data_IF_456702308098
#
_entry.id   IF_456702308098
#
_cell.length_a   1.000
_cell.length_b   1.000
_cell.length_c   1.000
_cell.angle_alpha   90.00
_cell.angle_beta   90.00
_cell.angle_gamma   90.00
#
_symmetry.space_group_name_H-M   'P 1'
#
loop_
_entity.id
_entity.type
_entity.pdbx_description
1 polymer ?
#
# COMPACT_ATOMS: atom_id res chain seq x y z
N UNK A 1 -29.87 10.04 -2.67
CA UNK A 1 -28.27 10.43 -2.08
C UNK A 1 -27.57 10.65 -3.32
N UNK A 2 -27.22 11.37 -4.17
CA UNK A 2 -26.37 12.18 -4.92
C UNK A 2 -25.28 11.65 -4.63
N UNK A 3 -24.54 10.39 -5.24
CA UNK A 3 -23.27 9.79 -4.48
C UNK A 3 -22.09 11.56 -5.41
N UNK A 4 -21.20 11.42 -3.95
CA UNK A 4 -20.29 12.35 -3.87
C UNK A 4 -19.61 12.28 -5.07
N UNK A 5 -19.66 13.36 -6.14
CA UNK A 5 -18.98 12.87 -7.36
C UNK A 5 -17.21 12.89 -7.32
N UNK A 6 -16.75 12.89 -5.95
CA UNK A 6 -15.45 13.83 -5.51
C UNK A 6 -15.12 12.08 -5.07
N UNK A 7 -15.61 11.31 -4.00
CA UNK A 7 -15.65 9.95 -3.86
C UNK A 7 -16.13 9.20 -4.78
N UNK A 8 -16.86 8.97 -6.06
CA UNK A 8 -16.75 8.64 -7.66
C UNK A 8 -15.60 8.53 -7.84
N UNK A 9 -14.45 9.87 -8.46
CA UNK A 9 -13.16 9.91 -8.73
C UNK A 9 -12.16 9.35 -7.88
N UNK A 10 -12.13 9.42 -6.54
CA UNK A 10 -11.21 8.85 -5.79
C UNK A 10 -11.31 7.23 -5.91
N UNK A 11 -12.38 6.98 -6.37
CA UNK A 11 -12.62 5.38 -6.39
C UNK A 11 -12.00 4.81 -7.55
N UNK A 12 -12.59 5.28 -8.52
CA UNK A 12 -11.82 4.77 -9.99
C UNK A 12 -10.52 5.02 -9.71
N UNK A 13 -9.89 6.28 -9.25
CA UNK A 13 -8.45 6.83 -9.28
C UNK A 13 -7.40 4.93 -8.75
N UNK A 14 -8.14 5.18 -7.01
CA UNK A 14 -7.94 3.66 -6.27
C UNK A 14 -7.73 2.77 -7.05
N UNK A 15 -8.79 2.41 -7.58
CA UNK A 15 -8.70 1.14 -8.05
C UNK A 15 -7.55 0.84 -9.29
N UNK A 16 -7.29 1.83 -10.59
CA UNK A 16 -6.49 1.99 -11.09
C UNK A 16 -5.26 1.93 -10.45
N UNK A 17 -5.05 2.72 -9.23
CA UNK A 17 -3.39 2.73 -8.89
C UNK A 17 -3.14 1.32 -8.20
N UNK A 18 -4.20 0.52 -7.73
CA UNK A 18 -4.15 -0.82 -7.26
C UNK A 18 -3.67 -1.82 -8.45
N UNK A 19 -4.36 -1.45 -9.56
CA UNK A 19 -3.62 -2.41 -10.71
C UNK A 19 -2.98 -2.07 -11.33
N UNK A 20 -2.23 -1.11 -11.57
CA UNK A 20 -0.86 -0.40 -12.10
C UNK A 20 0.03 -0.53 -11.04
N UNK A 21 0.12 -0.21 -9.93
CA UNK A 21 1.60 -0.67 -8.76
C UNK A 21 1.19 -2.21 -8.51
N UNK A 22 0.71 -2.94 -9.07
CA UNK A 22 0.82 -4.47 -8.36
C UNK A 22 0.63 -4.86 -7.17
N UNK A 23 -0.67 -4.22 -6.40
CA UNK A 23 -1.47 -3.78 -4.86
C UNK A 23 -1.96 -4.86 -4.98
N UNK A 24 -2.62 -4.94 -6.19
CA UNK A 24 -3.93 -6.13 -6.34
C UNK A 24 -4.35 -6.10 -8.38
N UNK A 25 -4.75 -6.98 -8.92
CA UNK A 25 -3.44 -8.53 -8.34
C UNK A 25 -2.31 -8.26 -7.55
N UNK A 26 -1.23 -8.93 -6.66
CA UNK A 26 -0.37 -8.61 -6.24
C UNK A 26 1.00 -9.14 -7.65
N UNK A 27 1.79 -8.44 -7.43
CA UNK A 27 3.34 -8.64 -8.28
C UNK A 27 4.50 -9.06 -7.11
N UNK A 28 4.72 -9.83 -8.11
CA UNK A 28 6.33 -10.48 -6.97
C UNK A 28 7.01 -9.13 -6.43
N UNK A 29 7.60 -8.59 -7.73
CA UNK A 29 8.38 -7.44 -6.93
C UNK A 29 7.90 -6.20 -7.48
N UNK A 30 7.21 -5.70 -6.72
CA UNK A 30 6.37 -4.25 -6.92
C UNK A 30 7.84 -3.01 -7.20
N UNK A 31 7.77 -1.84 -7.61
CA UNK A 31 8.09 -0.90 -7.64
C UNK A 31 7.53 0.25 -6.38
N UNK A 32 8.03 0.04 -5.18
CA UNK A 32 7.35 1.46 -4.53
C UNK A 32 7.77 2.77 -4.16
N UNK A 33 7.42 3.73 -3.71
CA UNK A 33 7.63 4.61 -3.43
C UNK A 33 7.11 5.89 -2.00
N UNK A 34 7.68 5.57 -1.30
CA UNK A 34 7.21 5.66 0.21
C UNK A 34 6.02 6.81 0.21
N UNK A 35 6.57 7.95 -0.66
CA UNK A 35 5.98 8.76 -0.27
C UNK A 35 4.36 8.96 -1.25
N UNK A 36 4.62 8.25 -2.00
CA UNK A 36 3.07 7.78 -3.07
C UNK A 36 2.06 7.06 -2.12
N UNK A 37 3.30 6.17 -1.82
CA UNK A 37 2.52 4.50 -1.36
C UNK A 37 1.15 5.23 0.39
N UNK A 38 2.37 5.95 0.79
CA UNK A 38 1.41 6.87 2.20
C UNK A 38 0.18 7.61 1.81
N UNK A 39 0.24 8.39 0.35
CA UNK A 39 -0.92 8.85 0.52
C UNK A 39 -1.82 7.99 0.10
N UNK A 40 -1.58 6.90 -0.30
CA UNK A 40 -2.40 6.50 -1.03
C UNK A 40 -3.30 5.19 -0.02
N UNK A 41 -2.28 4.64 0.99
CA UNK A 41 -2.95 4.65 2.59
C UNK A 41 -4.11 5.26 3.10
N UNK A 42 -3.58 6.74 2.81
CA UNK A 42 -4.52 7.59 3.63
C UNK A 42 -6.13 7.77 2.77
N UNK A 43 -5.93 7.41 0.85
CA UNK A 43 -6.75 7.94 0.33
C UNK A 43 -8.01 6.16 0.37
N UNK A 44 -7.39 5.08 0.71
CA UNK A 44 -7.96 3.95 1.24
C UNK A 44 -8.98 3.98 2.43
N UNK A 45 -8.37 4.66 3.55
CA UNK A 45 -8.54 4.79 4.83
C UNK A 45 -9.85 5.77 4.70
N UNK A 46 -10.04 6.95 4.25
CA UNK A 46 -10.70 7.75 3.47
C UNK A 46 -12.06 7.12 2.77
N UNK A 47 -11.72 6.23 2.05
CA UNK A 47 -12.69 5.63 1.27
C UNK A 47 -13.38 4.81 1.76
N UNK A 48 -12.63 4.18 2.37
CA UNK A 48 -13.41 2.81 3.73
C UNK A 48 -14.01 3.82 4.96
N UNK A 49 -13.73 5.03 5.60
CA UNK A 49 -14.63 5.87 6.49
C UNK A 49 -15.99 6.45 5.73
N UNK A 50 -15.85 6.77 4.58
CA UNK A 50 -16.81 7.54 3.60
C UNK A 50 -17.84 6.43 2.95
N UNK A 51 -17.87 5.10 2.65
CA UNK A 51 -18.61 4.16 2.35
C UNK A 51 -18.86 3.00 3.12
N UNK A 52 -17.95 2.85 4.14
CA UNK A 52 -18.54 1.86 5.13
C UNK A 52 -17.51 0.11 4.00
N UNK A 53 -17.14 0.63 2.76
CA UNK A 53 -16.72 -0.48 2.30
C UNK A 53 -15.44 -1.41 2.14
N UNK A 54 -15.58 -2.47 3.22
CA UNK A 54 -14.34 -3.38 3.41
C UNK A 54 -13.15 -3.50 2.31
N UNK A 55 -13.80 -3.31 1.21
CA UNK A 55 -12.31 -3.75 0.57
C UNK A 55 -11.02 -2.47 0.37
N UNK A 56 -11.53 -1.27 0.76
CA UNK A 56 -10.60 -0.55 1.03
C UNK A 56 -9.60 -0.83 2.43
N UNK A 57 -10.39 -0.87 2.92
CA UNK A 57 -9.66 -1.18 4.67
C UNK A 57 -8.28 -2.30 3.62
N UNK A 58 -8.89 -2.86 3.59
CA UNK A 58 -7.89 -4.54 2.78
C UNK A 58 -6.78 -3.49 2.20
N UNK A 59 -6.88 -3.36 1.27
CA UNK A 59 -6.17 -2.45 -0.07
C UNK A 59 -5.60 -1.55 0.84
N UNK A 60 -5.62 -0.92 2.25
CA UNK A 60 -4.78 0.03 2.54
C UNK A 60 -4.03 -0.68 3.57
N UNK A 61 -4.29 -2.23 4.15
CA UNK A 61 -3.46 -2.78 4.98
C UNK A 61 -2.80 -3.36 4.29
N UNK A 62 -2.79 -4.14 2.89
CA UNK A 62 -1.79 -4.97 1.80
C UNK A 62 -1.05 -4.21 1.34
N UNK A 63 -1.34 -2.79 1.25
CA UNK A 63 -0.32 -1.50 1.11
C UNK A 63 0.74 -1.47 1.57
N UNK A 64 0.63 -1.51 3.23
CA UNK A 64 1.69 -1.05 4.67
C UNK A 64 2.00 -2.30 4.55
N UNK A 65 1.34 -3.47 4.33
CA UNK A 65 2.35 -4.99 4.29
C UNK A 65 3.28 -5.05 3.27
N UNK A 66 3.02 -4.28 2.19
CA UNK A 66 4.17 -4.44 1.28
C UNK A 66 4.76 -3.47 0.94
N UNK A 67 4.84 -2.05 1.40
CA UNK A 67 5.30 -1.27 1.18
C UNK A 67 6.57 -1.66 3.02
N UNK A 68 6.19 -2.33 3.87
CA UNK A 68 6.55 -2.95 4.56
C UNK A 68 8.28 -3.32 4.08
N UNK A 69 7.34 -4.71 3.38
CA UNK A 69 8.32 -5.63 3.56
C UNK A 69 9.27 -5.37 1.54
N UNK A 70 8.81 -4.46 1.19
CA UNK A 70 9.63 -3.68 -0.14
C UNK A 70 10.46 -2.99 0.21
N UNK A 71 10.35 -1.56 1.58
CA UNK A 71 10.87 -0.69 1.70
C UNK A 71 11.26 -0.79 3.14
N UNK A 72 11.01 -1.78 4.02
CA UNK A 72 11.61 -1.14 5.03
C UNK A 72 12.83 -2.75 5.07
N UNK A 73 13.39 -3.69 4.27
CA UNK A 73 14.50 -4.05 3.71
C UNK A 73 15.65 -3.21 3.03
N UNK A 74 17.04 -3.93 2.84
CA UNK A 74 18.15 -2.81 2.75
C UNK A 74 17.59 -3.46 1.07
N UNK A 75 18.13 -2.93 0.25
CA UNK A 75 18.06 -3.18 -1.44
C UNK A 75 19.24 -3.98 -2.07
N UNK A 76 18.47 -5.13 -3.06
CA UNK A 76 19.24 -6.06 -3.84
C UNK A 76 20.38 -5.26 -4.39
N UNK A 77 21.55 -5.58 -3.81
CA UNK A 77 22.63 -5.01 -4.45
C UNK A 77 23.44 -4.18 -3.27
N UNK A 78 22.71 -3.31 -2.01
CA UNK A 78 23.56 -2.90 -0.99
C UNK A 78 24.35 -3.76 -0.18
N UNK A 79 25.70 -3.33 0.22
CA UNK A 79 26.46 -4.22 1.33
C UNK A 79 25.81 -4.42 2.50
N UNK A 80 24.82 -3.55 3.02
CA UNK A 80 23.80 -4.30 3.92
C UNK A 80 22.56 -5.28 3.59
N UNK A 81 22.74 -6.09 4.34
CA UNK A 81 21.63 -6.95 4.72
C UNK A 81 20.42 -7.03 5.85
N UNK A 82 19.28 -7.26 4.93
CA UNK A 82 18.41 -7.78 6.39
C UNK A 82 17.04 -6.22 6.40
N UNK A 83 16.61 -6.34 7.49
CA UNK A 83 15.72 -5.07 7.49
C UNK A 83 16.20 -3.47 8.33
N UNK A 84 15.80 -2.80 7.59
CA UNK A 84 16.69 -1.38 8.21
C UNK A 84 16.63 -0.97 9.67
N UNK A 85 15.15 -1.86 10.30
CA UNK A 85 15.26 -1.38 11.82
C UNK A 85 16.72 -2.42 12.25
N UNK A 86 17.32 -3.49 11.64
CA UNK A 86 18.14 -4.06 12.67
C UNK A 86 17.46 -5.26 13.04
N UNK A 87 16.13 -5.36 12.71
CA UNK A 87 15.53 -6.33 13.34
C UNK A 87 16.21 -7.93 12.95
N UNK A 88 15.80 -9.04 13.54
CA UNK A 88 16.18 -10.26 12.59
C UNK A 88 14.68 -10.35 11.64
N UNK A 89 15.13 -11.40 11.02
CA UNK A 89 14.28 -11.57 9.60
C UNK A 89 12.87 -11.86 10.45
N UNK A 90 12.27 -12.77 11.34
CA UNK A 90 11.06 -13.37 12.00
C UNK A 90 10.18 -12.22 12.42
N UNK A 91 11.32 -11.29 13.56
CA UNK A 91 10.75 -9.92 14.03
C UNK A 91 10.31 -8.60 12.90
N UNK A 92 11.39 -8.21 12.35
CA UNK A 92 11.31 -7.16 10.88
C UNK A 92 10.13 -7.76 10.41
N UNK A 93 9.63 -9.23 10.02
CA UNK A 93 8.28 -9.00 8.79
C UNK A 93 7.42 -9.33 9.78
N UNK A 94 7.22 -8.93 10.44
CA UNK A 94 5.37 -8.63 11.36
C UNK A 94 5.24 -7.26 11.58
#
# INVERSE_FOLDING_TARGET
MTEDTSTATVRDLMVEFARLTGLDPPIARPRRYLWTDAYAVCNYLELFRRTGEEPYRDLALRLVDQVHHTLGRHRDGDSRTGWISGLPDEEGSR
#
